data_IF_686644566956
#
_entry.id   IF_686644566956
#
_cell.length_a   1.000
_cell.length_b   1.000
_cell.length_c   1.000
_cell.angle_alpha   90.00
_cell.angle_beta   90.00
_cell.angle_gamma   90.00
#
_symmetry.space_group_name_H-M   'P 1'
#
loop_
_entity.id
_entity.type
_entity.pdbx_description
1 polymer ?
#
# COMPACT_ATOMS: atom_id res chain seq x y z
N UNK A 1 -8.48 13.66 -24.56
CA UNK A 1 -8.59 11.98 -24.90
C UNK A 1 -8.78 12.05 -23.28
N UNK A 2 -9.66 10.67 -22.83
CA UNK A 2 -10.58 10.60 -21.34
C UNK A 2 -8.60 10.60 -20.31
N UNK A 3 -8.31 10.82 -19.51
CA UNK A 3 -6.90 11.18 -18.62
C UNK A 3 -6.54 9.68 -17.72
N UNK A 4 -8.05 8.89 -18.27
CA UNK A 4 -7.77 7.65 -17.54
C UNK A 4 -8.32 6.32 -18.36
N UNK A 5 -8.25 6.96 -19.31
CA UNK A 5 -8.68 5.41 -19.95
C UNK A 5 -7.02 4.35 -19.99
N UNK A 6 -7.77 2.88 -19.87
CA UNK A 6 -7.35 1.98 -19.73
C UNK A 6 -7.38 0.73 -21.16
N UNK A 7 -6.32 -0.31 -20.74
CA UNK A 7 -5.84 -1.51 -21.63
C UNK A 7 -5.72 -2.60 -21.33
N UNK A 8 -5.69 -2.20 -19.91
CA UNK A 8 -5.20 -3.79 -19.13
C UNK A 8 -5.35 -3.77 -17.67
N UNK A 9 -5.59 -4.29 -16.85
CA UNK A 9 -5.48 -4.48 -15.73
C UNK A 9 -4.58 -5.64 -14.90
N UNK A 10 -4.30 -4.71 -13.31
CA UNK A 10 -3.12 -5.80 -12.92
C UNK A 10 -3.97 -6.26 -11.95
N UNK A 11 -4.15 -7.01 -10.92
CA UNK A 11 -5.13 -8.11 -10.24
C UNK A 11 -4.15 -7.65 -9.04
N UNK A 12 -4.28 -7.22 -7.39
CA UNK A 12 -3.78 -7.03 -6.70
C UNK A 12 -4.59 -7.39 -5.37
N UNK A 13 -4.42 -7.06 -4.11
CA UNK A 13 -4.68 -7.64 -2.94
C UNK A 13 -4.34 -6.86 -1.62
N UNK A 14 -5.17 -6.37 -0.69
CA UNK A 14 -5.41 -5.33 0.54
C UNK A 14 -5.67 -5.90 1.33
N UNK A 15 -4.91 -6.07 2.52
CA UNK A 15 -5.68 -6.85 3.76
C UNK A 15 -5.14 -5.95 5.21
N UNK A 16 -6.38 -5.92 5.75
CA UNK A 16 -6.21 -5.09 7.39
C UNK A 16 -7.03 -5.98 8.15
N UNK A 17 -5.77 -6.05 9.22
CA UNK A 17 -6.13 -6.87 10.17
C UNK A 17 -6.55 -5.92 11.36
N UNK A 18 -7.76 -6.36 11.79
CA UNK A 18 -8.26 -5.81 12.98
C UNK A 18 -8.85 -6.61 14.39
N UNK A 19 -8.49 -5.47 15.28
CA UNK A 19 -8.75 -6.04 16.57
C UNK A 19 -9.73 -5.00 17.37
N UNK A 20 -11.15 -5.99 17.03
CA UNK A 20 -12.42 -5.81 17.20
C UNK A 20 -12.40 -5.30 18.57
N UNK A 21 -11.67 -5.77 19.61
CA UNK A 21 -12.17 -6.01 21.27
C UNK A 21 -11.29 -4.51 21.31
N UNK A 22 -10.02 -4.32 21.11
CA UNK A 22 -9.27 -3.07 21.12
C UNK A 22 -9.87 -1.50 20.42
N UNK A 23 -10.43 -1.82 19.22
CA UNK A 23 -11.27 -1.01 18.43
C UNK A 23 -9.72 -0.66 17.21
N UNK A 24 -8.87 -1.91 17.11
CA UNK A 24 -6.91 -0.95 16.73
C UNK A 24 -7.43 -1.74 15.33
N UNK A 25 -6.83 -1.33 14.64
CA UNK A 25 -6.33 -1.90 12.76
C UNK A 25 -4.62 -1.71 13.35
N UNK A 26 -4.01 -2.79 12.04
CA UNK A 26 -2.35 -3.28 12.06
C UNK A 26 -2.31 -2.41 10.87
N UNK A 27 -1.54 -1.69 10.49
CA UNK A 27 -1.16 -0.79 9.42
C UNK A 27 0.25 -0.80 9.21
N UNK A 28 0.88 -1.15 8.08
CA UNK A 28 2.73 -1.12 7.32
C UNK A 28 2.87 0.47 7.15
N UNK A 29 3.77 0.68 7.51
CA UNK A 29 4.62 1.97 6.73
C UNK A 29 5.51 1.37 5.62
N UNK A 30 5.06 1.69 4.44
CA UNK A 30 5.68 1.31 3.36
C UNK A 30 7.12 2.10 3.39
N UNK A 31 8.61 1.01 3.28
CA UNK A 31 9.82 1.95 3.31
C UNK A 31 10.46 1.99 1.67
N UNK A 32 10.01 1.62 0.81
CA UNK A 32 10.16 1.42 -0.41
C UNK A 32 9.23 1.02 -1.18
N UNK A 33 9.42 1.16 -2.55
CA UNK A 33 8.26 0.91 -4.20
C UNK A 33 7.27 1.50 -3.91
N UNK A 34 6.56 1.52 -4.33
CA UNK A 34 5.21 1.80 -5.23
C UNK A 34 4.50 2.25 -3.73
N UNK A 35 4.09 3.78 -3.34
CA UNK A 35 3.18 4.06 -2.27
C UNK A 35 4.36 4.25 -1.07
N UNK A 36 5.95 3.96 -0.96
CA UNK A 36 6.37 4.40 -0.08
C UNK A 36 6.37 5.69 0.77
N UNK A 37 6.85 5.18 1.77
CA UNK A 37 6.13 6.71 3.10
C UNK A 37 4.85 6.84 3.27
N UNK A 38 4.00 6.00 3.05
CA UNK A 38 2.62 6.08 3.17
C UNK A 38 2.17 4.50 4.64
N UNK A 39 1.71 4.74 5.27
CA UNK A 39 0.75 4.06 5.99
C UNK A 39 -0.42 2.94 5.00
N UNK A 40 -0.57 1.70 5.10
CA UNK A 40 -1.40 1.02 4.72
C UNK A 40 -1.73 -0.61 5.14
N UNK A 41 -2.63 -1.11 4.45
CA UNK A 41 -3.40 -2.66 4.87
C UNK A 41 -1.50 -3.03 3.79
N UNK A 42 -1.80 -4.54 4.24
CA UNK A 42 -0.75 -5.64 3.83
C UNK A 42 -1.29 -6.05 2.08
N UNK A 43 -0.28 -6.10 1.47
CA UNK A 43 -1.07 -6.83 0.30
C UNK A 43 0.07 -6.54 -1.19
N UNK A 44 -0.08 -7.10 -1.90
CA UNK A 44 0.94 -6.83 -3.43
C UNK A 44 -0.09 -7.23 -4.76
N UNK A 45 0.65 -7.81 -5.55
CA UNK A 45 0.00 -8.53 -6.66
C UNK A 45 -0.31 -10.24 -6.67
N UNK A 46 -1.37 -10.35 -7.79
CA UNK A 46 -1.36 -11.88 -7.53
C UNK A 46 -0.46 -12.43 -8.48
N UNK A 47 0.27 -13.53 -8.63
CA UNK A 47 1.33 -13.79 -9.06
C UNK A 47 0.57 -15.31 -10.13
N UNK A 48 1.35 -15.47 -11.07
CA UNK A 48 0.79 -16.27 -11.87
C UNK A 48 0.40 -18.31 -11.22
N UNK A 49 -0.90 -18.18 -11.07
CA UNK A 49 -1.00 -20.04 -10.77
C UNK A 49 -1.54 -19.66 -9.36
N UNK A 50 -2.00 -18.22 -8.31
CA UNK A 50 -2.20 -18.42 -7.52
C UNK A 50 -3.88 -17.17 -7.63
N UNK A 51 -4.89 -17.69 -6.78
CA UNK A 51 -5.88 -16.76 -6.16
C UNK A 51 -5.73 -15.35 -5.94
N UNK A 52 -6.56 -14.69 -5.63
CA UNK A 52 -6.22 -13.24 -4.89
C UNK A 52 -6.48 -13.79 -3.33
N UNK A 53 -7.34 -14.81 -3.17
CA UNK A 53 -7.05 -14.75 -1.82
C UNK A 53 -5.96 -15.38 -1.34
N UNK A 54 -5.22 -16.99 -2.41
CA UNK A 54 -4.28 -16.84 -1.94
C UNK A 54 -2.86 -16.14 -2.13
N UNK A 55 -2.76 -14.92 -2.44
CA UNK A 55 -2.14 -14.03 -2.65
C UNK A 55 -2.16 -13.08 -1.63
N UNK A 56 -3.22 -12.65 -1.35
CA UNK A 56 -3.61 -11.82 -0.07
C UNK A 56 -2.93 -12.83 1.36
N UNK A 57 -2.92 -14.00 1.64
CA UNK A 57 -2.29 -14.61 2.89
C UNK A 57 -0.51 -14.57 2.93
N UNK A 58 -0.13 -14.81 1.39
CA UNK A 58 1.28 -14.97 0.96
C UNK A 58 1.82 -13.49 1.13
N UNK A 59 1.38 -12.32 0.80
CA UNK A 59 1.23 -10.63 1.10
C UNK A 59 1.85 -10.32 2.72
N UNK A 60 0.65 -10.82 3.34
CA UNK A 60 0.72 -10.65 4.77
C UNK A 60 1.70 -11.39 5.35
N UNK A 61 2.00 -12.41 5.20
CA UNK A 61 3.26 -13.08 5.67
C UNK A 61 4.38 -12.63 5.32
N UNK A 62 4.43 -12.22 4.07
CA UNK A 62 5.73 -11.57 3.52
C UNK A 62 6.30 -10.02 4.32
N UNK A 63 5.07 -9.30 3.91
CA UNK A 63 4.94 -7.85 4.76
C UNK A 63 5.02 -7.74 6.07
N UNK A 64 4.21 -8.44 7.01
CA UNK A 64 4.11 -8.62 8.22
C UNK A 64 4.18 -9.31 9.02
N UNK A 65 4.86 -10.94 8.84
CA UNK A 65 5.41 -11.86 9.40
C UNK A 65 4.18 -12.53 10.05
N UNK A 66 2.89 -12.43 9.27
CA UNK A 66 1.85 -12.95 10.14
C UNK A 66 0.72 -13.77 9.28
N UNK A 67 0.15 -14.64 9.22
CA UNK A 67 -0.57 -15.57 8.40
C UNK A 67 -2.22 -15.76 8.79
N UNK A 68 -3.25 -15.85 7.78
CA UNK A 68 -4.23 -16.43 8.02
C UNK A 68 -5.37 -17.50 7.48
N UNK A 69 -5.75 -18.06 8.33
CA UNK A 69 -6.40 -19.41 7.82
C UNK A 69 -7.19 -18.91 6.91
N UNK A 70 -7.64 -19.84 5.84
CA UNK A 70 -8.16 -18.98 4.24
C UNK A 70 -9.44 -18.86 4.85
N UNK A 71 -10.52 -19.12 5.86
CA UNK A 71 -11.83 -19.31 6.20
C UNK A 71 -12.28 -17.89 7.04
N UNK A 72 -10.89 -17.81 7.55
CA UNK A 72 -11.01 -16.33 8.50
C UNK A 72 -10.51 -14.53 7.42
N UNK A 73 -10.42 -14.96 6.34
CA UNK A 73 -9.90 -14.53 5.68
C UNK A 73 -11.15 -13.57 4.67
N UNK A 74 -11.69 -12.70 4.95
CA UNK A 74 -13.26 -12.23 4.68
C UNK A 74 -12.96 -11.23 3.18
N UNK A 75 -13.46 -11.33 2.30
CA UNK A 75 -13.37 -10.65 1.29
C UNK A 75 -14.14 -9.34 1.54
N UNK A 76 -14.12 -8.00 1.74
CA UNK A 76 -14.46 -7.07 1.98
C UNK A 76 -15.28 -6.12 0.57
N UNK A 77 -14.12 -6.29 -0.31
CA UNK A 77 -14.50 -5.47 -1.55
C UNK A 77 -13.72 -5.46 -2.58
N UNK A 78 -14.22 -4.88 -3.93
CA UNK A 78 -13.04 -4.23 -4.71
C UNK A 78 -13.19 -3.18 -5.51
N UNK A 79 -11.94 -2.66 -5.62
CA UNK A 79 -11.42 -1.39 -6.00
C UNK A 79 -10.70 -1.46 -7.08
N UNK A 80 -11.04 -0.92 -8.45
CA UNK A 80 -10.22 -0.01 -9.19
C UNK A 80 -9.60 1.10 -9.19
N UNK A 81 -8.46 0.91 -9.32
CA UNK A 81 -7.20 2.39 -9.35
C UNK A 81 -7.20 2.55 -10.52
N UNK A 82 -7.25 3.82 -10.85
CA UNK A 82 -6.77 4.31 -12.57
C UNK A 82 -5.93 5.69 -11.99
N UNK A 83 -4.66 6.06 -12.78
CA UNK A 83 -4.19 6.86 -12.31
C UNK A 83 -3.95 7.71 -13.79
N UNK A 84 -3.79 9.11 -13.73
CA UNK A 84 -3.79 9.58 -14.78
C UNK A 84 -2.54 9.16 -15.85
N UNK A 85 -2.93 9.32 -17.07
CA UNK A 85 -2.52 9.07 -18.43
C UNK A 85 -1.59 7.68 -17.90
N UNK A 86 -1.44 7.02 -17.13
CA UNK A 86 -1.37 5.43 -16.86
C UNK A 86 -3.08 4.52 -17.32
N UNK A 87 -1.91 4.02 -18.31
CA UNK A 87 -3.40 3.08 -19.19
C UNK A 87 -3.50 1.35 -18.51
N UNK A 88 -2.96 1.48 -17.49
CA UNK A 88 -3.03 -0.04 -16.32
C UNK A 88 -3.90 0.36 -15.02
N UNK A 89 -4.91 -0.38 -15.06
CA UNK A 89 -5.98 -0.03 -13.88
C UNK A 89 -5.06 -1.21 -12.91
N UNK A 90 -5.54 -1.26 -11.52
CA UNK A 90 -5.13 -1.78 -10.16
C UNK A 90 -6.58 -2.27 -10.06
N UNK A 91 -7.10 -3.50 -10.46
CA UNK A 91 -8.16 -4.05 -10.02
C UNK A 91 -7.74 -5.35 -8.31
N UNK A 92 -8.17 -4.08 -7.13
CA UNK A 92 -7.55 -4.65 -6.14
C UNK A 92 -8.67 -5.28 -4.98
N UNK A 93 -8.16 -6.53 -4.92
CA UNK A 93 -9.20 -7.27 -4.19
C UNK A 93 -8.83 -6.95 -2.51
N UNK A 94 -10.00 -6.14 -1.58
CA UNK A 94 -9.68 -5.81 -0.62
C UNK A 94 -10.29 -7.08 0.30
N UNK A 95 -9.75 -7.24 1.66
CA UNK A 95 -10.45 -8.17 2.79
C UNK A 95 -9.59 -7.56 4.14
N UNK A 96 -10.56 -8.30 5.06
CA UNK A 96 -10.28 -8.43 6.43
C UNK A 96 -9.90 -9.48 7.13
N UNK A 97 -9.16 -9.44 8.18
CA UNK A 97 -9.14 -10.54 9.27
C UNK A 97 -9.30 -10.10 11.08
N UNK A 98 -10.05 -10.69 11.33
CA UNK A 98 -10.17 -10.90 13.39
C UNK A 98 -9.01 -11.51 13.92
N UNK A 99 -8.67 -12.60 13.27
CA UNK A 99 -7.42 -13.54 13.57
C UNK A 99 -6.42 -14.03 13.14
N UNK A 100 -5.65 -13.84 13.23
CA UNK A 100 -3.97 -14.23 13.02
C UNK A 100 -3.02 -15.04 13.71
N UNK A 101 -2.33 -15.72 13.06
CA UNK A 101 -0.97 -16.51 13.72
C UNK A 101 -0.23 -15.90 12.78
N UNK A 102 0.98 -16.57 13.71
CA UNK A 102 2.56 -15.78 13.97
C UNK A 102 2.69 -14.50 14.84
N UNK A 103 4.19 -14.11 14.37
CA UNK A 103 3.90 -12.59 15.60
C UNK A 103 4.64 -12.10 14.26
N UNK A 104 4.14 -10.46 15.00
CA UNK A 104 4.51 -9.39 13.50
C UNK A 104 5.35 -8.80 13.84
N UNK A 105 6.07 -8.45 12.57
CA UNK A 105 7.52 -8.22 12.22
C UNK A 105 7.56 -7.00 11.44
N UNK A 106 8.61 -6.75 11.37
CA UNK A 106 9.28 -5.80 10.41
C UNK A 106 9.68 -6.44 9.36
N UNK A 107 10.07 -6.02 7.89
CA UNK A 107 10.75 -6.64 6.86
C UNK A 107 11.32 -5.68 6.69
N UNK A 108 12.19 -5.83 5.15
CA UNK A 108 12.93 -4.11 4.61
C UNK A 108 11.83 -3.95 3.75
N UNK A 109 10.70 -4.23 3.62
CA UNK A 109 9.47 -3.24 2.81
C UNK A 109 8.55 -2.14 3.94
N UNK A 110 8.23 -3.40 4.81
CA UNK A 110 6.88 -2.84 5.88
C UNK A 110 7.32 -2.78 6.85
N UNK A 111 7.17 -2.03 7.87
CA UNK A 111 6.99 -1.59 9.09
C UNK A 111 5.53 -1.40 9.60
N UNK A 112 5.04 -2.67 10.36
CA UNK A 112 4.10 -2.65 10.83
C UNK A 112 3.36 -2.06 12.45
N UNK A 113 2.30 -1.43 12.61
CA UNK A 113 2.40 -0.81 13.65
C UNK A 113 0.32 -1.01 14.06
N UNK A 114 0.32 -1.15 14.96
CA UNK A 114 -1.00 -0.89 15.59
C UNK A 114 -1.55 0.51 16.11
N UNK A 115 -2.85 0.66 15.11
CA UNK A 115 -3.96 2.62 15.71
C UNK A 115 -5.03 2.13 15.88
N UNK A 116 -5.38 2.86 17.22
CA UNK A 116 -6.53 2.84 17.19
C UNK A 116 -7.28 3.64 16.23
N UNK A 117 -8.91 2.75 16.00
CA UNK A 117 -10.07 3.61 14.94
C UNK A 117 -9.81 4.98 15.34
N UNK A 118 -9.67 5.67 16.66
CA UNK A 118 -9.86 7.24 16.21
C UNK A 118 -8.60 7.56 15.88
N UNK A 119 -7.66 7.01 15.70
CA UNK A 119 -6.08 7.67 15.76
C UNK A 119 -5.59 7.26 14.48
N UNK A 120 -6.26 6.59 13.31
CA UNK A 120 -5.86 6.53 12.23
C UNK A 120 -5.52 7.19 11.66
N UNK A 121 -3.91 7.37 11.12
CA UNK A 121 -3.46 8.78 10.66
C UNK A 121 -3.23 8.91 8.78
N UNK A 122 -4.78 9.00 8.96
CA UNK A 122 -5.06 9.28 7.24
C UNK A 122 -4.42 10.32 6.15
N UNK A 123 -4.23 11.22 6.80
CA UNK A 123 -3.56 12.21 6.34
C UNK A 123 -2.22 12.09 6.18
N UNK A 124 -1.60 10.49 6.01
CA UNK A 124 -0.38 9.79 6.08
C UNK A 124 -0.55 8.49 4.99
N UNK A 125 -1.73 8.48 4.65
CA UNK A 125 -2.20 7.22 4.04
C UNK A 125 -2.33 7.21 2.79
N UNK A 126 -3.18 6.66 1.41
CA UNK A 126 -3.59 6.74 0.44
C UNK A 126 -4.92 7.79 0.83
N UNK A 127 -4.64 8.93 -0.29
CA UNK A 127 -5.76 9.86 0.00
C UNK A 127 -7.42 9.13 -0.50
N UNK A 128 -7.69 8.25 -1.01
CA UNK A 128 -8.87 7.68 -0.77
C UNK A 128 -8.60 5.93 0.59
N UNK A 129 -8.08 6.33 1.31
CA UNK A 129 -8.25 5.40 2.06
C UNK A 129 -9.92 6.03 3.60
N UNK A 130 -9.61 7.38 3.04
CA UNK A 130 -10.80 8.00 3.52
C UNK A 130 -12.34 7.82 3.33
N UNK A 131 -11.94 7.55 1.77
CA UNK A 131 -13.62 6.78 1.52
C UNK A 131 -14.01 5.68 1.96
N UNK A 132 -13.08 4.60 1.57
CA UNK A 132 -13.18 3.27 1.67
C UNK A 132 -13.40 2.78 2.96
N UNK A 133 -12.18 2.53 3.98
CA UNK A 133 -11.54 1.77 5.17
C UNK A 133 -12.36 2.15 6.56
N UNK A 134 -13.59 3.24 6.50
CA UNK A 134 -14.62 3.28 7.31
C UNK A 134 -15.32 2.35 7.16
N UNK A 135 -16.07 2.13 5.92
CA UNK A 135 -16.58 1.06 5.17
C UNK A 135 -16.40 -0.69 5.81
N UNK A 136 -15.31 -0.47 5.64
CA UNK A 136 -14.45 -2.26 6.57
C UNK A 136 -14.60 -1.93 7.61
N UNK A 137 -14.34 -0.51 8.70
CA UNK A 137 -14.35 -0.86 9.89
C UNK A 137 -15.37 -0.92 10.56
N UNK A 138 -16.77 -0.68 10.05
CA UNK A 138 -17.84 -0.55 10.43
C UNK A 138 -18.79 -1.89 9.90
N UNK A 139 -18.22 -2.55 8.89
CA UNK A 139 -18.53 -3.82 8.76
C UNK A 139 -19.68 -3.75 7.35
N UNK A 140 -19.56 -2.47 6.72
CA UNK A 140 -20.08 -2.11 5.65
C UNK A 140 -19.88 -2.78 4.00
N UNK A 141 -19.35 -3.89 4.29
CA UNK A 141 -19.18 -4.89 3.36
C UNK A 141 -20.45 -5.67 2.69
N UNK A 142 -20.18 -6.54 1.08
CA UNK A 142 -19.15 -5.87 0.19
C UNK A 142 -19.30 -4.50 -0.09
N UNK A 143 -17.76 -3.62 -0.58
CA UNK A 143 -18.15 -2.66 -1.28
C UNK A 143 -17.33 -2.49 -2.54
N UNK A 144 -17.84 -1.44 -3.61
CA UNK A 144 -17.39 -1.75 -4.67
C UNK A 144 -16.99 -0.53 -5.42
N UNK A 145 -16.07 -0.43 -6.52
CA UNK A 145 -15.56 1.37 -6.80
C UNK A 145 -14.50 1.52 -8.06
N UNK A 146 -14.42 2.72 -8.24
CA UNK A 146 -13.35 3.19 -9.04
C UNK A 146 -13.18 4.36 -8.33
N UNK A 147 -11.58 4.39 -8.23
CA UNK A 147 -10.80 5.75 -7.51
C UNK A 147 -9.55 6.14 -8.91
N UNK A 148 -10.28 7.28 -9.13
CA UNK A 148 -9.53 7.99 -10.01
C UNK A 148 -8.63 8.93 -9.44
N UNK A 149 -6.63 8.58 -9.43
CA UNK A 149 -5.66 9.79 -9.17
C UNK A 149 -4.94 10.31 -9.88
N UNK A 150 -4.84 11.84 -9.05
CA UNK A 150 -3.90 12.42 -10.69
C UNK A 150 -2.70 13.12 -9.26
N UNK A 151 -1.48 13.20 -9.57
CA UNK A 151 -0.28 13.70 -9.11
C UNK A 151 -0.60 14.88 -8.67
N UNK A 152 -0.91 15.94 -7.75
CA UNK A 152 -0.58 17.60 -7.50
C UNK A 152 0.64 17.93 -8.03
N UNK A 153 0.80 19.45 -8.70
CA UNK A 153 2.13 19.80 -9.24
C UNK A 153 2.71 20.22 -7.59
N UNK A 154 4.02 20.57 -7.82
CA UNK A 154 4.17 20.98 -7.14
C UNK A 154 4.69 22.34 -7.04
N UNK A 155 3.80 23.05 -6.04
CA UNK A 155 4.35 24.46 -6.12
C UNK A 155 5.43 25.29 -5.35
N UNK A 156 5.83 25.97 -6.02
CA UNK A 156 6.83 26.54 -5.36
C UNK A 156 6.30 27.67 -4.01
N UNK A 157 6.44 26.96 -2.83
CA UNK A 157 5.97 28.30 -1.94
C UNK A 157 5.82 27.40 -0.48
N UNK A 158 7.34 26.97 0.01
CA UNK A 158 7.79 26.37 1.61
C UNK A 158 9.26 26.88 1.35
N UNK A 159 9.51 27.82 0.97
CA UNK A 159 10.67 28.85 1.26
C UNK A 159 10.68 29.77 2.51
N UNK A 160 11.20 29.54 3.53
CA UNK A 160 11.53 30.23 4.72
C UNK A 160 10.48 30.42 5.88
N UNK A 161 10.91 29.52 6.83
CA UNK A 161 10.85 29.07 8.26
C UNK A 161 12.60 28.90 8.59
N UNK A 162 13.17 29.36 8.70
CA UNK A 162 14.45 29.46 9.24
C UNK A 162 14.94 30.72 10.00
N UNK A 163 14.83 31.05 10.69
CA UNK A 163 14.75 32.16 11.91
C UNK A 163 15.73 31.45 12.95
N UNK A 164 17.03 31.19 12.46
CA UNK A 164 18.17 30.30 13.69
C UNK A 164 18.68 31.49 14.26
N UNK A 165 17.97 31.99 15.81
CA UNK A 165 18.84 32.16 16.47
C UNK A 165 20.33 31.66 16.67
N UNK A 166 21.55 32.68 16.19
CA UNK A 166 22.91 32.02 17.05
C UNK A 166 22.94 32.35 17.93
N UNK A 167 23.31 31.51 18.75
CA UNK A 167 24.88 31.50 20.04
C UNK A 167 25.88 30.15 19.69
N UNK A 168 26.82 30.63 20.13
CA UNK A 168 28.18 29.77 19.56
C UNK A 168 28.44 29.23 20.79
N UNK A 169 29.83 28.53 20.67
CA UNK A 169 30.21 27.19 20.61
C UNK A 169 30.84 26.61 21.55
N UNK A 170 31.13 25.09 21.66
CA UNK A 170 32.53 24.65 22.31
C UNK A 170 33.16 23.05 20.97
N UNK A 171 33.85 23.68 21.03
CA UNK A 171 35.64 22.64 20.80
C UNK A 171 36.00 21.84 21.72
N UNK A 172 36.33 20.58 21.93
CA UNK A 172 37.49 19.83 22.28
C UNK A 172 38.00 18.83 21.22
N UNK A 173 38.90 18.77 20.59
CA UNK A 173 40.18 17.85 20.46
C UNK A 173 40.17 16.46 20.77
N UNK A 174 40.42 15.43 19.76
CA UNK A 174 41.99 14.43 19.97
C UNK A 174 41.31 13.23 19.35
N UNK A 175 42.49 12.98 18.34
CA UNK A 175 43.26 11.72 17.99
C UNK A 175 42.32 10.54 18.08
N UNK A 176 42.77 8.85 17.66
CA UNK A 176 43.66 8.78 16.59
C UNK A 176 43.47 7.41 16.07
N UNK A 177 44.49 6.71 15.12
CA UNK A 177 44.74 5.43 14.78
C UNK A 177 43.82 4.61 14.36
N UNK A 178 45.08 4.75 12.58
CA UNK A 178 45.24 3.51 11.81
C UNK A 178 45.35 2.12 11.82
N UNK A 179 44.58 1.14 11.40
CA UNK A 179 45.03 0.13 10.70
C UNK A 179 44.53 -0.37 9.25
N UNK A 180 45.21 -0.94 8.26
CA UNK A 180 44.44 -1.32 7.22
C UNK A 180 44.65 -2.91 7.74
N UNK A 181 43.68 -3.78 6.48
CA UNK A 181 43.88 -5.62 6.66
C UNK A 181 42.92 -5.59 5.67
N UNK A 182 43.73 -6.68 4.61
CA UNK A 182 43.40 -6.99 3.32
C UNK A 182 42.28 -8.16 2.90
N UNK A 183 41.88 -8.28 1.83
CA UNK A 183 40.88 -8.92 1.02
C UNK A 183 41.11 -10.49 1.44
N UNK A 184 39.73 -11.23 0.95
CA UNK A 184 39.76 -12.38 0.53
C UNK A 184 38.24 -12.32 -0.37
N UNK A 185 38.45 -13.42 -0.99
CA UNK A 185 37.86 -13.58 -2.05
C UNK A 185 36.18 -14.55 -2.06
N UNK A 186 35.33 -14.34 -1.99
CA UNK A 186 34.44 -15.62 -2.86
C UNK A 186 33.00 -15.27 -3.69
N UNK A 187 33.41 -15.74 -5.07
CA UNK A 187 32.43 -15.59 -6.37
C UNK A 187 31.14 -16.36 -5.65
N UNK A 188 29.75 -15.63 -6.26
CA UNK A 188 28.78 -16.72 -6.83
C UNK A 188 28.23 -15.67 -8.34
N UNK A 189 27.93 -16.46 -9.31
CA UNK A 189 27.18 -15.88 -10.59
C UNK A 189 26.16 -16.41 -10.12
N UNK A 190 24.66 -15.42 -9.62
CA UNK A 190 23.38 -15.47 -9.60
C UNK A 190 22.81 -14.37 -10.70
N UNK A 191 21.90 -15.42 -11.58
CA UNK A 191 21.47 -15.26 -12.93
C UNK A 191 20.37 -14.36 -12.68
N UNK A 192 20.60 -12.98 -13.04
CA UNK A 192 19.46 -12.05 -12.65
C UNK A 192 18.30 -12.10 -13.90
N UNK A 193 17.50 -13.08 -13.40
CA UNK A 193 15.73 -12.61 -14.32
C UNK A 193 15.57 -11.46 -14.41
N UNK A 194 14.54 -10.77 -15.36
CA UNK A 194 14.40 -9.84 -15.90
C UNK A 194 14.00 -8.66 -15.13
N UNK A 195 14.07 -7.78 -14.50
CA UNK A 195 14.22 -6.62 -14.52
C UNK A 195 12.57 -5.93 -14.82
N UNK A 196 11.60 -6.26 -14.85
CA UNK A 196 10.24 -5.42 -15.03
C UNK A 196 10.21 -4.11 -14.09
N UNK A 197 10.87 -3.73 -14.42
CA UNK A 197 11.49 -2.07 -13.84
C UNK A 197 9.68 -1.08 -14.28
N UNK A 198 9.11 -1.29 -12.36
CA UNK A 198 7.91 -0.16 -12.29
C UNK A 198 9.36 1.08 -11.49
N UNK A 199 10.00 1.76 -12.54
CA UNK A 199 10.61 2.62 -11.88
C UNK A 199 9.65 3.76 -10.85
N UNK A 200 10.11 2.97 -9.51
CA UNK A 200 9.97 3.44 -8.23
C UNK A 200 11.53 4.75 -8.12
N UNK A 201 11.09 5.92 -8.52
CA UNK A 201 11.77 6.96 -8.56
C UNK A 201 10.74 8.46 -8.14
N UNK A 202 10.31 8.45 -7.14
CA UNK A 202 9.97 9.92 -7.08
C UNK A 202 11.22 10.89 -6.52
N UNK A 203 11.15 11.71 -7.54
CA UNK A 203 11.46 13.45 -7.50
C UNK A 203 10.92 14.08 -8.27
N UNK A 204 10.09 14.16 -9.02
CA UNK A 204 9.77 14.92 -9.99
C UNK A 204 8.09 15.48 -10.26
N UNK A 205 7.30 14.43 -9.18
CA UNK A 205 5.56 15.05 -9.32
C UNK A 205 5.56 15.22 -7.73
N UNK A 206 4.35 15.87 -7.59
CA UNK A 206 3.81 15.88 -5.86
C UNK A 206 3.00 15.08 -5.55
N UNK A 207 2.57 14.79 -4.59
CA UNK A 207 1.65 13.27 -4.27
C UNK A 207 0.47 13.36 -4.45
N UNK A 208 -0.20 12.23 -4.87
CA UNK A 208 -1.65 12.02 -5.82
C UNK A 208 -2.63 12.78 -4.40
N UNK A 209 -3.62 13.21 -5.48
CA UNK A 209 -5.28 13.59 -5.05
C UNK A 209 -5.74 12.65 -5.81
N UNK A 210 -7.32 12.47 -5.01
CA UNK A 210 -8.66 11.81 -5.75
C UNK A 210 -9.01 13.01 -6.99
N UNK A 211 -9.08 12.50 -8.10
CA UNK A 211 -9.83 13.29 -8.94
C UNK A 211 -11.16 13.38 -9.32
N UNK A 212 -11.64 12.11 -9.05
CA UNK A 212 -12.69 11.14 -9.06
C UNK A 212 -12.84 10.05 -8.53
N UNK A 213 -13.97 9.64 -7.57
CA UNK A 213 -14.41 8.34 -7.19
C UNK A 213 -15.73 8.06 -7.57
N UNK A 214 -16.04 6.68 -7.46
CA UNK A 214 -17.56 6.03 -7.30
C UNK A 214 -17.34 5.08 -6.22
N UNK A 215 -17.94 5.01 -5.32
CA UNK A 215 -17.95 3.92 -3.74
C UNK A 215 -19.32 3.51 -4.13
N UNK A 216 -19.73 2.31 -4.22
CA UNK A 216 -21.03 1.62 -3.97
C UNK A 216 -20.88 0.69 -2.30
N UNK A 217 -21.66 0.18 -1.59
CA UNK A 217 -21.73 -0.28 -0.81
C UNK A 217 -23.54 -1.14 -0.47
N UNK A 218 -23.43 -1.97 -0.17
CA UNK A 218 -24.66 -2.56 0.21
C UNK A 218 -25.51 -4.27 -0.65
N UNK A 219 -25.73 -5.41 -0.32
CA UNK A 219 -26.08 -6.35 -0.55
C UNK A 219 -27.06 -6.29 -1.96
N UNK A 220 -26.54 -6.97 -3.29
CA UNK A 220 -27.53 -7.92 -3.75
C UNK A 220 -27.21 -9.26 -3.85
N UNK A 221 -28.35 -10.32 -3.74
CA UNK A 221 -28.35 -11.67 -4.00
C UNK A 221 -28.00 -11.97 -5.03
N UNK A 222 -26.87 -11.39 -5.59
CA UNK A 222 -26.04 -11.72 -7.12
C UNK A 222 -25.23 -11.34 -7.45
N UNK A 223 -24.15 -11.71 -8.14
CA UNK A 223 -22.89 -11.76 -8.41
C UNK A 223 -23.13 -10.20 -9.03
N UNK A 224 -22.13 -9.29 -8.77
CA UNK A 224 -22.04 -8.02 -8.99
C UNK A 224 -21.31 -7.65 -10.47
N UNK A 225 -21.53 -7.90 -11.18
CA UNK A 225 -20.35 -7.06 -12.81
C UNK A 225 -20.34 -5.28 -12.04
N UNK A 226 -18.78 -5.15 -11.84
CA UNK A 226 -18.40 -3.73 -12.45
C UNK A 226 -18.37 -3.25 -13.04
N UNK A 227 -19.21 -2.91 -13.91
CA UNK A 227 -18.85 -2.54 -15.44
C UNK A 227 -18.13 -0.83 -15.28
N UNK A 228 -16.74 -1.38 -16.18
CA UNK A 228 -15.76 0.15 -15.34
C UNK A 228 -15.52 -0.17 -17.03
N UNK A 229 -16.36 0.83 -17.87
CA UNK A 229 -15.91 1.39 -19.33
C UNK A 229 -15.59 0.48 -20.10
N UNK A 230 -16.29 -0.63 -19.68
CA UNK A 230 -15.37 -1.91 -20.73
C UNK A 230 -14.53 -3.08 -20.71
N UNK A 231 -14.20 -2.55 -19.43
CA UNK A 231 -13.55 -3.75 -18.75
C UNK A 231 -14.93 -4.27 -17.48
N UNK A 232 -15.05 -5.85 -17.63
CA UNK A 232 -15.62 -6.11 -16.83
C UNK A 232 -14.50 -7.04 -15.49
N UNK A 233 -14.61 -6.57 -14.04
CA UNK A 233 -14.09 -7.17 -12.65
C UNK A 233 -15.61 -7.71 -12.09
N UNK A 234 -14.97 -9.02 -12.16
CA UNK A 234 -16.25 -10.04 -11.85
C UNK A 234 -16.00 -10.50 -9.96
N UNK A 235 -16.66 -9.41 -9.09
CA UNK A 235 -16.75 -10.12 -7.71
C UNK A 235 -17.37 -11.48 -7.37
N UNK A 236 -16.41 -12.14 -7.48
CA UNK A 236 -16.88 -13.75 -7.06
C UNK A 236 -16.57 -13.73 -5.25
N UNK A 237 -17.92 -14.12 -4.57
CA UNK A 237 -17.74 -14.43 -3.07
C UNK A 237 -16.89 -15.36 -2.61
#
# INVERSE_FOLDING_TARGET
MDPFRITSTKVLTLVTVIDKQNQRILLGYKKRGFGAHLWNGFGGKVEPGETPKEGAIRELEEEAGITVHPDKLQKTGLLLFLFENDTVGLETHVYKAYEYEGEIRECDEMRPQWFDFADIPYSQMWPDDETWLPLTLKGQDPFFGRICLKRRPLTESASLENGVSGLNPSSSTASSGSTTSTAASAGNLSTTMTNTSFTADQPSNGPFEIFDYHLEHSLPSAPHEIALDGTVASYEN
#
